data_IF_468442648294
#
_entry.id   IF_468442648294
#
_cell.length_a   1.000
_cell.length_b   1.000
_cell.length_c   1.000
_cell.angle_alpha   90.00
_cell.angle_beta   90.00
_cell.angle_gamma   90.00
#
_symmetry.space_group_name_H-M   'P 1'
#
loop_
_entity.id
_entity.type
_entity.pdbx_description
1 polymer ?
2 polymer ?
3 water ?
#
# COMPACT_ATOMS: atom_id res chain seq x y z
N UNK A 6 24.94 -8.31 -6.26
CA UNK A 6 25.83 -8.11 -5.13
C UNK A 6 25.72 -9.25 -4.13
N UNK A 7 26.62 -9.29 -3.17
CA UNK A 7 26.55 -10.29 -2.11
C UNK A 7 25.54 -9.87 -1.05
N UNK A 8 25.50 -8.57 -0.74
CA UNK A 8 24.53 -8.04 0.21
C UNK A 8 23.12 -8.16 -0.36
N UNK A 9 23.03 -8.48 -1.64
CA UNK A 9 21.75 -8.75 -2.28
C UNK A 9 21.27 -10.16 -1.98
N UNK A 10 22.06 -11.15 -2.36
CA UNK A 10 21.70 -12.54 -2.12
C UNK A 10 21.38 -12.77 -0.64
N UNK A 11 22.13 -12.11 0.23
CA UNK A 11 21.92 -12.20 1.67
C UNK A 11 20.54 -11.66 2.08
N UNK A 12 20.29 -10.39 1.77
CA UNK A 12 19.00 -9.78 2.06
C UNK A 12 17.87 -10.69 1.61
N UNK A 13 18.02 -11.26 0.42
CA UNK A 13 17.05 -12.19 -0.13
C UNK A 13 16.86 -13.40 0.77
N UNK A 14 17.96 -14.06 1.13
CA UNK A 14 17.90 -15.24 1.99
C UNK A 14 17.09 -14.97 3.26
N UNK A 15 17.28 -13.77 3.81
CA UNK A 15 16.50 -13.37 4.98
C UNK A 15 15.02 -13.24 4.63
N UNK A 16 14.74 -12.42 3.62
CA UNK A 16 13.38 -12.21 3.15
C UNK A 16 12.64 -13.55 3.03
N UNK A 17 13.31 -14.52 2.44
CA UNK A 17 12.76 -15.87 2.30
C UNK A 17 12.31 -16.45 3.63
N UNK A 18 13.22 -16.53 4.59
CA UNK A 18 12.87 -17.04 5.91
C UNK A 18 11.64 -16.33 6.45
N UNK A 19 11.63 -15.01 6.37
CA UNK A 19 10.51 -14.23 6.88
C UNK A 19 9.21 -14.75 6.29
N UNK A 20 9.24 -15.05 5.00
CA UNK A 20 8.06 -15.53 4.30
C UNK A 20 7.70 -16.95 4.74
N UNK A 21 8.72 -17.77 4.96
CA UNK A 21 8.52 -19.14 5.42
C UNK A 21 7.99 -19.14 6.84
N UNK A 22 8.26 -18.07 7.58
CA UNK A 22 7.82 -17.95 8.96
C UNK A 22 6.43 -17.37 9.07
N UNK A 23 5.93 -16.79 7.99
CA UNK A 23 4.56 -16.31 7.93
C UNK A 23 3.63 -17.42 7.44
N UNK A 24 4.23 -18.55 7.04
CA UNK A 24 3.47 -19.73 6.67
C UNK A 24 3.35 -20.64 7.89
N UNK A 25 4.47 -20.88 8.55
CA UNK A 25 4.49 -21.63 9.79
C UNK A 25 3.82 -20.82 10.90
N UNK A 26 3.44 -19.58 10.57
CA UNK A 26 2.84 -18.68 11.53
C UNK A 26 2.31 -17.41 10.87
N UNK A 27 0.99 -17.35 10.62
CA UNK A 27 0.36 -16.14 10.10
C UNK A 27 -0.05 -15.21 11.22
N UNK A 28 0.30 -13.92 11.13
CA UNK A 28 -0.08 -12.89 12.10
C UNK A 28 -1.59 -12.67 12.13
N UNK A 29 -2.06 -12.00 13.19
CA UNK A 29 -3.49 -11.78 13.40
C UNK A 29 -4.14 -10.94 12.30
N UNK A 30 -5.02 -11.58 11.53
CA UNK A 30 -5.78 -10.90 10.48
C UNK A 30 -4.88 -10.38 9.36
N UNK A 31 -3.60 -10.75 9.40
CA UNK A 31 -2.62 -10.23 8.44
C UNK A 31 -2.13 -11.30 7.47
N UNK A 32 -1.97 -10.91 6.21
CA UNK A 32 -1.52 -11.80 5.16
C UNK A 32 -0.62 -11.05 4.17
N UNK A 33 0.49 -11.67 3.79
CA UNK A 33 1.44 -11.02 2.89
C UNK A 33 2.22 -12.02 2.04
N UNK A 34 2.39 -11.68 0.77
CA UNK A 34 3.15 -12.53 -0.14
C UNK A 34 3.81 -11.70 -1.22
N UNK A 35 4.80 -12.29 -1.91
CA UNK A 35 5.46 -11.63 -3.04
C UNK A 35 4.49 -11.44 -4.18
N UNK A 36 4.63 -10.35 -4.92
CA UNK A 36 3.73 -10.08 -6.04
C UNK A 36 3.99 -11.05 -7.19
N UNK A 37 4.51 -12.23 -6.85
CA UNK A 37 4.84 -13.23 -7.83
C UNK A 37 6.12 -12.88 -8.56
N UNK A 38 7.06 -13.84 -8.57
CA UNK A 38 8.31 -13.70 -9.30
C UNK A 38 9.29 -12.74 -8.63
N UNK A 39 8.86 -11.51 -8.37
CA UNK A 39 9.71 -10.54 -7.68
C UNK A 39 9.60 -10.72 -6.18
N UNK A 40 10.73 -10.98 -5.54
CA UNK A 40 10.77 -11.30 -4.12
C UNK A 40 10.83 -10.05 -3.24
N UNK A 41 11.41 -8.97 -3.77
CA UNK A 41 11.58 -7.74 -3.01
C UNK A 41 10.31 -6.89 -3.08
N UNK A 42 9.27 -7.47 -3.64
CA UNK A 42 8.00 -6.77 -3.79
C UNK A 42 6.85 -7.64 -3.29
N UNK A 43 6.23 -7.23 -2.19
CA UNK A 43 5.13 -7.98 -1.59
C UNK A 43 3.90 -7.13 -1.52
N UNK A 44 2.74 -7.78 -1.44
CA UNK A 44 1.53 -7.07 -1.09
C UNK A 44 1.05 -7.64 0.23
N UNK A 45 0.44 -6.80 1.06
CA UNK A 45 -0.11 -7.26 2.32
C UNK A 45 -1.59 -6.98 2.38
N UNK A 46 -2.29 -7.75 3.22
CA UNK A 46 -3.72 -7.55 3.40
C UNK A 46 -4.04 -7.52 4.89
N UNK A 47 -5.07 -6.75 5.25
CA UNK A 47 -5.46 -6.61 6.65
C UNK A 47 -6.98 -6.62 6.79
N UNK A 48 -7.48 -7.40 7.75
CA UNK A 48 -8.91 -7.65 7.85
C UNK A 48 -9.64 -6.62 8.69
N UNK A 49 -8.99 -5.49 8.97
CA UNK A 49 -9.60 -4.45 9.77
C UNK A 49 -10.03 -4.96 11.13
N UNK A 50 -9.20 -4.70 12.15
CA UNK A 50 -9.45 -5.16 13.52
C UNK A 50 -10.90 -5.01 13.93
N UNK A 51 -11.36 -5.87 14.86
CA UNK A 51 -12.74 -5.82 15.32
C UNK A 51 -12.90 -4.82 16.46
N UNK A 52 -11.78 -4.26 16.92
CA UNK A 52 -11.80 -3.22 17.94
C UNK A 52 -11.58 -1.87 17.27
N UNK A 53 -11.92 -1.79 15.99
CA UNK A 53 -11.72 -0.58 15.22
C UNK A 53 -12.95 -0.29 14.36
N UNK A 54 -13.04 0.93 13.82
CA UNK A 54 -14.12 1.29 12.89
C UNK A 54 -13.89 0.69 11.50
N UNK A 55 -12.75 0.03 11.32
CA UNK A 55 -12.41 -0.53 10.02
C UNK A 55 -12.80 -2.00 9.96
N UNK A 56 -13.38 -2.48 11.05
CA UNK A 56 -13.86 -3.85 11.14
C UNK A 56 -14.60 -4.22 9.86
N UNK A 57 -14.18 -5.31 9.23
CA UNK A 57 -14.82 -5.78 8.01
C UNK A 57 -14.05 -5.48 6.74
N UNK A 58 -13.58 -4.24 6.59
CA UNK A 58 -12.87 -3.84 5.40
C UNK A 58 -11.51 -4.50 5.22
N UNK A 59 -11.14 -4.77 3.98
CA UNK A 59 -9.85 -5.36 3.67
C UNK A 59 -8.92 -4.32 3.01
N UNK A 60 -7.79 -4.07 3.65
CA UNK A 60 -6.88 -3.01 3.22
C UNK A 60 -5.58 -3.55 2.66
N UNK A 61 -5.27 -3.20 1.42
CA UNK A 61 -4.07 -3.70 0.75
C UNK A 61 -2.87 -2.79 0.95
N UNK A 62 -1.69 -3.39 1.05
CA UNK A 62 -0.46 -2.66 1.22
C UNK A 62 0.56 -3.11 0.19
N UNK A 63 1.60 -2.30 0.00
CA UNK A 63 2.73 -2.70 -0.82
C UNK A 63 4.01 -2.63 -0.01
N UNK A 64 4.76 -3.72 0.00
CA UNK A 64 6.01 -3.77 0.71
C UNK A 64 7.16 -3.86 -0.27
N UNK A 65 8.00 -2.84 -0.27
CA UNK A 65 9.20 -2.83 -1.11
C UNK A 65 10.43 -2.95 -0.23
N UNK A 66 11.13 -4.07 -0.36
CA UNK A 66 12.31 -4.35 0.45
C UNK A 66 13.55 -3.65 -0.11
N UNK A 67 14.25 -2.92 0.76
CA UNK A 67 15.55 -2.34 0.39
C UNK A 67 16.49 -3.47 0.00
N UNK A 68 17.47 -3.18 -0.84
CA UNK A 68 18.46 -4.18 -1.17
C UNK A 68 19.40 -4.39 0.02
N UNK A 69 19.34 -3.48 0.99
CA UNK A 69 20.15 -3.56 2.19
C UNK A 69 19.39 -4.18 3.36
N UNK A 70 18.26 -4.81 3.06
CA UNK A 70 17.43 -5.44 4.08
C UNK A 70 18.20 -6.56 4.78
N UNK A 71 18.00 -6.73 6.10
CA UNK A 71 17.13 -5.94 6.97
C UNK A 71 17.85 -4.79 7.66
N UNK A 72 19.01 -4.41 7.14
CA UNK A 72 19.78 -3.34 7.74
C UNK A 72 19.10 -2.00 7.52
N UNK A 73 18.33 -1.91 6.45
CA UNK A 73 17.48 -0.74 6.20
C UNK A 73 16.02 -1.18 6.15
N UNK A 74 15.14 -0.40 6.78
CA UNK A 74 13.70 -0.68 6.92
C UNK A 74 13.02 -0.84 5.57
N UNK A 75 12.00 -1.71 5.50
CA UNK A 75 11.25 -1.92 4.26
C UNK A 75 10.24 -0.80 4.04
N UNK A 76 10.19 -0.28 2.82
CA UNK A 76 9.21 0.72 2.45
C UNK A 76 7.84 0.06 2.28
N UNK A 77 6.86 0.53 3.05
CA UNK A 77 5.53 -0.03 3.00
C UNK A 77 4.46 1.04 3.18
N UNK A 78 3.34 0.86 2.49
CA UNK A 78 2.27 1.84 2.51
C UNK A 78 0.98 1.24 1.96
N UNK A 79 -0.14 1.86 2.29
CA UNK A 79 -1.44 1.40 1.83
C UNK A 79 -1.69 1.72 0.36
N UNK A 80 -2.41 0.82 -0.31
CA UNK A 80 -2.95 1.11 -1.63
C UNK A 80 -4.41 1.48 -1.46
N UNK A 81 -5.07 0.83 -0.51
CA UNK A 81 -6.48 1.07 -0.21
C UNK A 81 -6.65 2.38 0.57
N UNK A 82 -7.59 3.21 0.15
CA UNK A 82 -7.90 4.43 0.89
C UNK A 82 -8.43 4.05 2.25
N UNK A 83 -8.15 4.90 3.25
CA UNK A 83 -8.56 4.60 4.61
C UNK A 83 -8.57 5.88 5.45
N UNK A 84 -9.61 6.03 6.25
CA UNK A 84 -9.75 7.21 7.09
C UNK A 84 -9.01 7.00 8.39
N UNK A 85 -7.90 7.70 8.57
CA UNK A 85 -7.07 7.52 9.75
C UNK A 85 -6.15 8.74 9.87
N UNK A 86 -5.85 9.16 11.11
CA UNK A 86 -5.00 10.34 11.32
C UNK A 86 -3.55 10.11 10.96
N UNK A 87 -3.15 8.84 10.86
CA UNK A 87 -1.74 8.51 10.63
C UNK A 87 -1.49 7.89 9.26
N UNK A 88 -2.50 7.95 8.41
CA UNK A 88 -2.39 7.44 7.05
C UNK A 88 -2.98 8.46 6.08
N UNK A 89 -2.18 8.88 5.10
CA UNK A 89 -2.60 9.94 4.18
C UNK A 89 -2.97 9.46 2.77
N UNK A 90 -3.46 10.39 1.96
CA UNK A 90 -3.95 10.11 0.61
C UNK A 90 -3.00 9.25 -0.22
N UNK A 91 -1.70 9.42 0.00
CA UNK A 91 -0.70 8.66 -0.73
C UNK A 91 -0.72 7.19 -0.32
N UNK A 92 -0.85 6.97 0.97
CA UNK A 92 -0.85 5.62 1.52
C UNK A 92 0.18 5.52 2.63
N UNK A 93 0.87 6.63 2.87
CA UNK A 93 1.94 6.69 3.87
C UNK A 93 1.44 6.34 5.27
N UNK A 94 2.27 5.61 6.03
CA UNK A 94 1.94 5.23 7.38
C UNK A 94 2.92 5.87 8.36
N UNK A 95 2.44 6.25 9.53
CA UNK A 95 3.28 6.93 10.52
C UNK A 95 3.64 6.00 11.67
N UNK A 96 4.68 5.20 11.46
CA UNK A 96 5.21 4.29 12.48
C UNK A 96 6.70 4.53 12.66
N UNK A 97 7.13 4.80 13.88
CA UNK A 97 8.56 4.98 14.14
C UNK A 97 9.31 3.72 13.73
N UNK A 98 8.66 2.58 13.94
CA UNK A 98 9.22 1.28 13.58
C UNK A 98 9.70 1.24 12.13
N UNK A 99 9.05 2.03 11.28
CA UNK A 99 9.38 2.03 9.86
C UNK A 99 10.35 3.14 9.47
N UNK A 100 10.64 4.04 10.40
CA UNK A 100 11.64 5.08 10.21
C UNK A 100 12.77 4.88 11.20
N UNK A 101 13.39 5.99 11.62
CA UNK A 101 14.48 5.93 12.59
C UNK A 101 13.99 5.34 13.91
N UNK A 102 14.02 4.01 13.97
CA UNK A 102 13.53 3.25 15.11
C UNK A 102 13.48 1.79 14.68
N UNK A 103 13.84 1.55 13.43
CA UNK A 103 13.86 0.21 12.88
C UNK A 103 15.12 -0.53 13.28
N UNK A 104 14.95 -1.75 13.79
CA UNK A 104 16.07 -2.61 14.12
C UNK A 104 16.08 -3.83 13.21
N UNK A 105 17.27 -4.28 12.82
CA UNK A 105 17.38 -5.44 11.93
C UNK A 105 16.70 -6.67 12.51
N UNK A 106 16.45 -6.66 13.82
CA UNK A 106 15.76 -7.76 14.48
C UNK A 106 14.27 -7.74 14.14
N UNK A 107 13.77 -6.55 13.81
CA UNK A 107 12.38 -6.39 13.41
C UNK A 107 12.09 -7.14 12.13
N UNK A 108 10.87 -7.66 12.02
CA UNK A 108 10.47 -8.40 10.84
C UNK A 108 9.12 -7.92 10.32
N UNK A 109 8.79 -8.31 9.10
CA UNK A 109 7.51 -7.98 8.50
C UNK A 109 6.38 -8.41 9.42
N UNK A 110 6.36 -9.69 9.78
CA UNK A 110 5.34 -10.22 10.68
C UNK A 110 5.10 -9.26 11.84
N UNK A 111 6.18 -8.77 12.44
CA UNK A 111 6.08 -7.83 13.54
C UNK A 111 5.43 -6.52 13.12
N UNK A 112 5.87 -5.97 11.99
CA UNK A 112 5.39 -4.68 11.52
C UNK A 112 3.87 -4.64 11.30
N UNK A 113 3.34 -5.68 10.67
CA UNK A 113 1.90 -5.75 10.40
C UNK A 113 1.10 -5.59 11.68
N UNK A 114 1.55 -6.27 12.74
CA UNK A 114 0.91 -6.17 14.04
C UNK A 114 0.96 -4.73 14.52
N UNK A 115 2.15 -4.13 14.44
CA UNK A 115 2.33 -2.75 14.85
C UNK A 115 1.34 -1.84 14.13
N UNK A 116 1.00 -2.22 12.90
CA UNK A 116 0.05 -1.46 12.08
C UNK A 116 -1.39 -1.69 12.52
N UNK A 117 -1.71 -2.94 12.84
CA UNK A 117 -3.04 -3.27 13.33
C UNK A 117 -3.30 -2.57 14.66
N UNK A 118 -2.35 -2.68 15.59
CA UNK A 118 -2.48 -2.04 16.89
C UNK A 118 -2.39 -0.54 16.77
N UNK A 119 -2.46 -0.06 15.53
CA UNK A 119 -2.49 1.38 15.26
C UNK A 119 -3.87 1.73 14.75
N UNK A 120 -4.44 0.85 13.93
CA UNK A 120 -5.79 1.02 13.43
C UNK A 120 -6.79 0.95 14.58
N UNK A 121 -6.39 0.30 15.66
CA UNK A 121 -7.22 0.22 16.85
C UNK A 121 -7.00 1.44 17.73
N UNK A 122 -5.75 1.87 17.81
CA UNK A 122 -5.46 3.07 18.56
C UNK A 122 -4.44 3.93 17.89
N UNK A 123 -4.89 5.09 17.46
CA UNK A 123 -4.09 5.97 16.63
C UNK A 123 -3.34 6.92 17.48
N UNK A 124 -2.27 7.50 16.97
CA UNK A 124 -1.47 8.44 17.73
C UNK A 124 -1.69 9.78 17.11
N UNK A 125 -2.45 10.61 17.79
CA UNK A 125 -2.95 11.83 17.19
C UNK A 125 -2.09 12.99 17.55
N UNK A 126 -1.13 12.80 18.43
CA UNK A 126 -0.31 13.93 18.82
C UNK A 126 0.79 14.08 17.80
N UNK A 127 1.01 13.03 17.03
CA UNK A 127 1.96 13.04 15.93
C UNK A 127 1.27 12.46 14.69
N UNK A 128 0.39 13.27 14.07
CA UNK A 128 -0.53 12.86 13.01
C UNK A 128 0.00 13.10 11.60
N UNK A 129 -0.42 12.24 10.68
CA UNK A 129 -0.07 12.39 9.28
C UNK A 129 -1.11 13.28 8.60
N UNK A 130 -2.32 13.28 9.15
CA UNK A 130 -3.44 14.07 8.63
C UNK A 130 -4.12 14.86 9.74
N UNK A 131 -3.66 16.09 9.98
CA UNK A 131 -4.13 16.94 11.07
C UNK A 131 -5.66 17.06 11.14
N UNK A 132 -6.28 17.40 10.01
CA UNK A 132 -7.74 17.53 9.96
C UNK A 132 -8.41 16.40 10.72
N UNK A 133 -8.08 15.16 10.36
CA UNK A 133 -8.65 13.99 11.02
C UNK A 133 -8.22 13.90 12.48
N UNK A 134 -6.95 14.16 12.75
CA UNK A 134 -6.42 14.09 14.10
C UNK A 134 -7.26 14.93 15.05
N UNK A 135 -7.72 16.09 14.58
CA UNK A 135 -8.53 16.98 15.40
C UNK A 135 -9.92 16.37 15.66
N UNK A 136 -10.45 15.68 14.67
CA UNK A 136 -11.75 15.01 14.82
C UNK A 136 -11.68 13.89 15.85
N UNK A 137 -10.60 13.11 15.79
CA UNK A 137 -10.37 12.06 16.76
C UNK A 137 -10.41 12.65 18.17
N UNK A 138 -9.57 13.67 18.39
CA UNK A 138 -9.48 14.31 19.68
C UNK A 138 -10.82 14.85 20.16
N UNK A 139 -11.38 15.77 19.37
CA UNK A 139 -12.57 16.51 19.77
C UNK A 139 -13.86 15.68 19.72
N UNK A 140 -14.10 15.03 18.58
CA UNK A 140 -15.35 14.32 18.38
C UNK A 140 -15.15 12.90 17.85
N UNK A 141 -14.98 11.95 18.77
CA UNK A 141 -14.77 10.54 18.41
C UNK A 141 -15.91 10.00 17.56
N UNK A 142 -17.14 10.15 18.05
CA UNK A 142 -18.31 9.68 17.32
C UNK A 142 -18.17 10.01 15.83
N UNK A 143 -17.87 11.27 15.54
CA UNK A 143 -17.64 11.72 14.18
C UNK A 143 -16.66 10.76 13.50
N UNK A 144 -15.46 10.69 14.07
CA UNK A 144 -14.39 9.85 13.55
C UNK A 144 -14.85 8.44 13.21
N UNK A 145 -15.25 7.69 14.23
CA UNK A 145 -15.70 6.31 14.03
C UNK A 145 -16.70 6.18 12.89
N UNK A 146 -17.71 7.05 12.88
CA UNK A 146 -18.71 7.06 11.83
C UNK A 146 -18.03 7.16 10.46
N UNK A 147 -17.23 8.20 10.30
CA UNK A 147 -16.53 8.47 9.05
C UNK A 147 -15.63 7.30 8.63
N UNK A 148 -14.83 6.82 9.58
CA UNK A 148 -13.93 5.70 9.34
C UNK A 148 -14.69 4.55 8.71
N UNK A 149 -15.88 4.27 9.24
CA UNK A 149 -16.71 3.20 8.72
C UNK A 149 -17.30 3.56 7.36
N UNK A 150 -17.70 4.82 7.21
CA UNK A 150 -18.22 5.30 5.94
C UNK A 150 -17.22 5.04 4.81
N UNK A 151 -15.94 5.17 5.13
CA UNK A 151 -14.87 4.93 4.16
C UNK A 151 -14.56 3.45 4.01
N UNK A 152 -14.47 2.76 5.15
CA UNK A 152 -14.27 1.32 5.14
C UNK A 152 -15.37 0.68 4.31
N UNK A 153 -16.51 1.36 4.25
CA UNK A 153 -17.69 0.85 3.54
C UNK A 153 -17.55 0.92 2.02
N UNK A 154 -17.14 2.07 1.52
CA UNK A 154 -17.12 2.30 0.08
C UNK A 154 -15.78 1.97 -0.55
N UNK A 155 -14.72 2.09 0.24
CA UNK A 155 -13.36 1.89 -0.26
C UNK A 155 -12.82 0.49 -0.04
N UNK A 156 -13.11 -0.09 1.12
CA UNK A 156 -12.55 -1.39 1.50
C UNK A 156 -13.55 -2.53 1.42
N UNK A 157 -14.60 -2.36 0.62
CA UNK A 157 -15.59 -3.41 0.40
C UNK A 157 -16.59 -3.02 -0.68
N UNK B 21 1.76 -15.91 -1.92
CA UNK B 21 1.85 -16.36 -3.30
C UNK B 21 1.27 -15.31 -4.26
N UNK B 22 -0.03 -15.42 -4.52
CA UNK B 22 -0.79 -14.49 -5.37
C UNK B 22 -0.15 -14.10 -6.71
N UNK B 23 -0.98 -13.69 -7.68
CA UNK B 23 -0.48 -13.30 -8.99
C UNK B 23 -1.54 -12.65 -9.90
N UNK B 24 -1.22 -12.59 -11.19
CA UNK B 24 -2.09 -11.98 -12.18
C UNK B 24 -1.57 -12.29 -13.59
N UNK B 25 -2.41 -12.82 -14.48
CA UNK B 25 -3.83 -13.14 -14.27
C UNK B 25 -4.73 -11.90 -14.37
N UNK B 26 -4.17 -10.72 -14.20
CA UNK B 26 -5.01 -9.54 -14.22
C UNK B 26 -5.64 -9.33 -15.57
N UNK B 27 -6.87 -8.87 -15.57
CA UNK B 27 -7.58 -8.59 -16.80
C UNK B 27 -7.00 -7.42 -17.51
N UNK B 28 -5.91 -7.58 -18.22
CA UNK B 28 -5.41 -6.43 -18.95
C UNK B 28 -6.04 -5.19 -18.33
N UNK B 29 -6.33 -4.18 -19.14
CA UNK B 29 -7.07 -3.00 -18.69
C UNK B 29 -6.45 -2.39 -17.44
N UNK B 30 -6.55 -3.10 -16.33
CA UNK B 30 -5.87 -2.79 -15.09
C UNK B 30 -4.37 -2.68 -15.33
N UNK B 31 -3.88 -3.49 -16.27
CA UNK B 31 -2.46 -3.58 -16.55
C UNK B 31 -1.89 -2.30 -17.17
N UNK B 32 -0.64 -1.98 -16.82
CA UNK B 32 0.04 -0.79 -17.33
C UNK B 32 0.45 -0.96 -18.78
N UNK B 33 0.22 0.08 -19.60
CA UNK B 33 0.49 0.05 -21.05
C UNK B 33 1.95 -0.25 -21.36
N UNK B 34 2.86 0.29 -20.55
CA UNK B 34 4.27 0.10 -20.78
C UNK B 34 4.76 -1.24 -20.22
N UNK B 35 4.78 -1.34 -18.90
CA UNK B 35 5.38 -2.49 -18.23
C UNK B 35 4.43 -3.68 -18.10
N UNK B 36 3.14 -3.42 -18.28
CA UNK B 36 2.13 -4.47 -18.13
C UNK B 36 2.11 -5.03 -16.72
N UNK B 37 2.35 -4.17 -15.74
CA UNK B 37 2.20 -4.53 -14.33
C UNK B 37 0.77 -4.23 -13.94
N UNK B 38 0.36 -4.71 -12.77
CA UNK B 38 -0.93 -4.32 -12.22
C UNK B 38 -0.78 -2.93 -11.62
N UNK B 39 -1.75 -2.07 -11.87
CA UNK B 39 -1.71 -0.71 -11.38
C UNK B 39 -2.12 -0.65 -9.91
N UNK B 40 -1.71 0.42 -9.24
CA UNK B 40 -2.07 0.61 -7.83
C UNK B 40 -2.56 2.04 -7.64
N UNK B 41 -2.29 2.88 -8.63
CA UNK B 41 -2.76 4.25 -8.61
C UNK B 41 -2.89 4.77 -10.04
N UNK B 42 -3.90 4.28 -10.77
CA UNK B 42 -4.10 4.67 -12.17
C UNK B 42 -4.28 6.18 -12.32
N UNK B 43 -3.63 6.75 -13.33
CA UNK B 43 -3.82 8.14 -13.69
C UNK B 43 -4.00 8.23 -15.20
N UNK B 44 -4.68 9.27 -15.65
CA UNK B 44 -4.87 9.47 -17.08
C UNK B 44 -4.04 10.65 -17.57
N UNK B 45 -3.20 10.39 -18.56
CA UNK B 45 -2.43 11.44 -19.22
C UNK B 45 -3.35 12.25 -20.12
N UNK B 46 -2.95 13.48 -20.49
CA UNK B 46 -3.74 14.27 -21.41
C UNK B 46 -4.03 13.49 -22.69
N UNK B 47 -3.07 12.65 -23.06
CA UNK B 47 -3.19 11.78 -24.23
C UNK B 47 -4.50 11.01 -24.21
N UNK B 48 -4.99 10.72 -23.02
CA UNK B 48 -6.16 9.89 -22.84
C UNK B 48 -5.73 8.50 -22.40
N UNK B 49 -4.42 8.33 -22.28
CA UNK B 49 -3.81 7.06 -21.90
C UNK B 49 -3.80 6.89 -20.39
N UNK B 50 -4.09 5.68 -19.92
CA UNK B 50 -4.11 5.40 -18.50
C UNK B 50 -2.86 4.65 -18.04
N UNK B 51 -2.12 5.24 -17.11
CA UNK B 51 -0.89 4.66 -16.60
C UNK B 51 -0.86 4.58 -15.08
N UNK B 52 -0.04 3.69 -14.56
CA UNK B 52 0.21 3.61 -13.13
C UNK B 52 1.11 4.78 -12.72
N UNK B 53 0.63 5.60 -11.80
CA UNK B 53 1.37 6.77 -11.32
C UNK B 53 2.86 6.49 -11.13
N UNK B 54 3.16 5.36 -10.50
CA UNK B 54 4.55 4.97 -10.21
C UNK B 54 5.39 4.92 -11.49
N UNK B 55 4.90 4.19 -12.49
CA UNK B 55 5.63 4.06 -13.74
C UNK B 55 5.85 5.40 -14.42
N UNK B 56 4.76 6.06 -14.77
CA UNK B 56 4.81 7.34 -15.49
C UNK B 56 5.73 8.36 -14.81
N UNK B 57 5.68 8.40 -13.47
CA UNK B 57 6.50 9.33 -12.73
C UNK B 57 7.99 9.13 -13.03
N UNK B 58 8.39 7.88 -13.20
CA UNK B 58 9.78 7.57 -13.44
C UNK B 58 10.19 8.06 -14.83
N UNK B 59 9.25 8.05 -15.76
CA UNK B 59 9.52 8.52 -17.10
C UNK B 59 9.77 10.03 -17.09
N UNK B 60 9.04 10.74 -16.24
CA UNK B 60 9.11 12.19 -16.21
C UNK B 60 10.42 12.72 -15.64
N UNK B 61 11.25 11.83 -15.11
CA UNK B 61 12.56 12.22 -14.59
C UNK B 61 13.54 12.43 -15.73
N UNK B 62 13.42 11.60 -16.76
CA UNK B 62 14.28 11.67 -17.93
C UNK B 62 13.81 12.77 -18.89
N UNK B 63 12.64 12.56 -19.47
CA UNK B 63 12.06 13.53 -20.39
C UNK B 63 10.64 13.89 -19.98
N UNK B 64 10.34 15.19 -19.96
CA UNK B 64 9.00 15.70 -19.63
C UNK B 64 8.06 15.55 -20.82
N UNK B 65 7.78 14.31 -21.22
CA UNK B 65 6.93 14.08 -22.38
C UNK B 65 6.07 12.83 -22.22
N UNK B 66 4.90 12.85 -22.85
CA UNK B 66 4.08 11.66 -22.95
C UNK B 66 4.86 10.63 -23.74
N UNK B 67 4.99 9.41 -23.18
CA UNK B 67 5.72 8.30 -23.80
C UNK B 67 4.99 7.71 -25.01
N UNK B 68 4.09 8.48 -25.61
CA UNK B 68 3.32 8.00 -26.76
C UNK B 68 3.22 9.06 -27.84
N UNK B 69 2.43 10.09 -27.60
CA UNK B 69 2.30 11.20 -28.53
C UNK B 69 3.52 12.13 -28.48
N UNK B 70 4.42 11.84 -27.55
CA UNK B 70 5.66 12.61 -27.39
C UNK B 70 5.39 14.11 -27.17
N UNK B 71 4.21 14.43 -26.64
CA UNK B 71 3.88 15.81 -26.28
C UNK B 71 4.36 16.13 -24.87
N UNK B 72 4.56 17.41 -24.59
CA UNK B 72 5.06 17.85 -23.30
C UNK B 72 4.14 17.43 -22.15
N UNK B 73 4.73 16.95 -21.06
CA UNK B 73 3.96 16.41 -19.94
C UNK B 73 4.60 16.68 -18.58
N UNK B 74 3.79 17.14 -17.63
CA UNK B 74 4.23 17.35 -16.25
C UNK B 74 3.28 16.69 -15.27
N UNK B 75 3.75 16.45 -14.04
CA UNK B 75 2.92 15.87 -12.99
C UNK B 75 1.55 16.53 -12.92
N UNK B 76 1.55 17.86 -12.91
CA UNK B 76 0.32 18.64 -12.80
C UNK B 76 -0.78 18.08 -13.70
N UNK B 77 -0.38 17.65 -14.89
CA UNK B 77 -1.33 17.24 -15.93
C UNK B 77 -1.90 15.84 -15.73
N UNK B 78 -1.44 15.16 -14.68
CA UNK B 78 -1.93 13.82 -14.39
C UNK B 78 -3.19 13.85 -13.54
N UNK B 79 -4.31 13.42 -14.12
CA UNK B 79 -5.56 13.32 -13.39
C UNK B 79 -5.78 11.87 -12.95
N UNK B 80 -6.09 11.67 -11.66
CA UNK B 80 -6.35 10.34 -11.09
C UNK B 80 -7.58 9.68 -11.70
N UNK B 81 -7.61 8.35 -11.70
CA UNK B 81 -8.75 7.60 -12.23
C UNK B 81 -9.28 6.62 -11.19
N UNK B 82 -10.02 7.14 -10.18
CA UNK B 82 -10.58 6.34 -9.09
C UNK B 82 -11.50 5.22 -9.57
N UNK B 83 -12.35 5.51 -10.55
CA UNK B 83 -13.30 4.53 -11.06
C UNK B 83 -12.61 3.20 -11.30
N UNK B 84 -11.43 3.26 -11.90
CA UNK B 84 -10.65 2.09 -12.22
C UNK B 84 -10.02 1.52 -10.96
N UNK B 85 -9.47 2.40 -10.13
CA UNK B 85 -8.82 1.95 -8.89
C UNK B 85 -9.76 1.07 -8.09
N UNK B 86 -10.94 1.57 -7.76
CA UNK B 86 -11.93 0.81 -7.01
C UNK B 86 -12.17 -0.52 -7.72
N UNK B 87 -12.22 -0.45 -9.05
CA UNK B 87 -12.45 -1.62 -9.88
C UNK B 87 -11.36 -2.65 -9.65
N UNK B 88 -10.13 -2.17 -9.49
CA UNK B 88 -8.98 -3.01 -9.23
C UNK B 88 -9.00 -3.56 -7.81
N UNK B 89 -9.20 -2.66 -6.85
CA UNK B 89 -9.28 -3.03 -5.45
C UNK B 89 -10.35 -4.08 -5.21
N UNK B 90 -11.56 -3.82 -5.71
CA UNK B 90 -12.64 -4.78 -5.58
C UNK B 90 -12.24 -6.11 -6.18
N UNK B 91 -11.54 -6.05 -7.32
CA UNK B 91 -11.05 -7.24 -7.99
C UNK B 91 -10.08 -8.01 -7.10
N UNK B 92 -9.16 -7.28 -6.49
CA UNK B 92 -8.20 -7.88 -5.57
C UNK B 92 -8.89 -8.49 -4.36
N UNK B 93 -10.01 -7.90 -3.96
CA UNK B 93 -10.79 -8.41 -2.85
C UNK B 93 -11.45 -9.74 -3.22
N UNK B 94 -12.02 -9.78 -4.43
CA UNK B 94 -12.63 -11.00 -4.93
C UNK B 94 -11.59 -12.10 -5.01
N UNK B 95 -10.37 -11.73 -5.39
CA UNK B 95 -9.25 -12.67 -5.41
C UNK B 95 -8.68 -12.85 -4.00
N UNK B 96 -9.57 -13.10 -3.04
CA UNK B 96 -9.17 -13.39 -1.67
C UNK B 96 -10.02 -14.54 -1.13
N UNK B 97 -10.89 -15.07 -1.99
CA UNK B 97 -11.78 -16.15 -1.61
C UNK B 97 -11.48 -17.43 -2.38
N UNK B 98 -12.11 -18.52 -1.99
CA UNK B 98 -11.93 -19.81 -2.65
C UNK B 98 -10.49 -20.31 -2.55
#
# INVERSE_FOLDING_TARGET
MHHHHHHMNSMALKRINKELSDLARDPPAQCSAGPVGDDMFHWQATIMGPNDSPYQGGVFFLTIHFPTDYPFKPPKVAFTTRIYHPNINSNGSICLDILRSQWSPALTISKVLLSICSLLCDPNPDDPLVPEIARIYKTDRDKYNRISREWTQKYAM
GSHKFAEKVEEIVAKNARAEIDYSDAPDEFRDPLMDTLMTDPVRLPSGTIMDRSIILRHLLNSPTDPFNRQTLTESMLEPVPELKEQIQAWMREKQNSDH
#
